data_IF_384765604709
#
_entry.id   IF_384765604709
#
_cell.length_a   1.000
_cell.length_b   1.000
_cell.length_c   1.000
_cell.angle_alpha   90.00
_cell.angle_beta   90.00
_cell.angle_gamma   90.00
#
_symmetry.space_group_name_H-M   'P 1'
#
loop_
_entity.id
_entity.type
_entity.pdbx_description
1 polymer ?
#
# COMPACT_ATOMS: atom_id res chain seq x y z
N UNK A 1 -13.65 2.51 12.61
CA UNK A 1 -13.16 3.51 11.20
C UNK A 1 -12.10 4.37 11.78
N UNK A 2 -11.98 5.41 12.15
CA UNK A 2 -10.60 6.52 12.29
C UNK A 2 -9.20 5.26 12.07
N UNK A 3 -8.91 4.34 12.58
CA UNK A 3 -7.83 3.76 12.80
C UNK A 3 -7.56 3.04 11.37
N UNK A 4 -8.47 2.76 10.78
CA UNK A 4 -8.27 2.17 9.01
C UNK A 4 -7.64 3.68 8.15
N UNK A 5 -8.00 4.66 8.55
CA UNK A 5 -7.04 5.84 7.64
C UNK A 5 -5.94 5.44 7.76
N UNK A 6 -5.47 5.40 9.36
CA UNK A 6 -3.95 5.17 9.25
C UNK A 6 -3.67 4.20 8.79
N UNK A 7 -3.75 2.97 9.09
CA UNK A 7 -3.65 1.46 8.79
C UNK A 7 -3.48 1.68 7.12
N UNK A 8 -4.54 2.06 6.25
CA UNK A 8 -4.54 1.64 5.06
C UNK A 8 -4.00 2.62 4.18
N UNK A 9 -3.80 4.09 4.66
CA UNK A 9 -2.98 5.29 4.56
C UNK A 9 -1.71 4.69 4.29
N UNK A 10 -0.71 3.97 5.34
CA UNK A 10 0.26 3.16 5.45
C UNK A 10 0.50 2.47 4.47
N UNK A 11 -0.29 1.84 4.57
CA UNK A 11 -0.32 0.67 3.14
C UNK A 11 -0.36 1.22 1.96
N UNK A 12 -0.82 2.51 1.43
CA UNK A 12 -1.08 3.05 0.43
C UNK A 12 0.31 4.06 -0.42
N UNK A 13 0.46 4.70 1.20
CA UNK A 13 1.67 5.49 1.03
C UNK A 13 3.13 4.43 0.69
N UNK A 14 3.42 3.77 1.85
CA UNK A 14 4.22 2.52 1.23
C UNK A 14 4.46 1.64 0.03
N UNK A 15 3.44 1.73 -0.74
CA UNK A 15 3.04 0.71 -1.62
C UNK A 15 3.56 2.14 -2.92
N UNK A 16 3.08 3.27 -3.22
CA UNK A 16 3.19 3.92 -3.78
C UNK A 16 4.76 4.82 -4.05
N UNK A 17 5.10 4.77 -2.61
CA UNK A 17 6.68 5.38 -2.49
C UNK A 17 7.51 4.18 -2.80
N UNK A 18 7.75 2.73 -2.64
CA UNK A 18 8.56 2.13 -2.90
C UNK A 18 8.05 1.89 -4.13
N UNK A 19 7.09 1.84 -4.93
CA UNK A 19 7.37 1.46 -6.47
C UNK A 19 7.68 2.80 -7.36
N UNK A 20 7.84 3.81 -7.00
CA UNK A 20 7.81 5.37 -7.40
C UNK A 20 9.50 4.89 -7.34
N UNK A 21 10.30 4.80 -6.14
CA UNK A 21 11.48 4.38 -5.50
C UNK A 21 12.39 3.76 -6.54
N UNK A 22 11.50 2.77 -6.45
CA UNK A 22 11.86 1.43 -7.31
C UNK A 22 12.09 1.87 -8.97
N UNK A 23 11.24 2.46 -9.69
CA UNK A 23 11.46 3.09 -10.85
C UNK A 23 12.66 4.06 -11.25
N UNK A 24 12.75 5.08 -10.33
CA UNK A 24 13.97 5.79 -10.52
C UNK A 24 15.35 4.71 -9.48
N UNK A 25 15.34 3.34 -8.82
CA UNK A 25 16.82 2.96 -8.40
C UNK A 25 17.28 3.77 -7.41
N UNK A 26 16.55 3.76 -6.47
CA UNK A 26 16.88 4.44 -5.31
C UNK A 26 15.93 4.22 -4.01
N UNK A 27 15.18 2.78 -4.02
CA UNK A 27 14.93 2.28 -3.11
C UNK A 27 14.96 1.71 -1.80
N UNK A 28 16.41 1.81 -2.35
CA UNK A 28 17.10 1.06 -0.40
C UNK A 28 17.83 2.84 -0.07
N UNK A 29 18.31 3.89 -0.46
CA UNK A 29 18.44 5.23 0.02
C UNK A 29 16.55 5.69 0.37
N UNK A 30 15.78 5.43 0.19
CA UNK A 30 14.43 5.69 0.11
C UNK A 30 14.17 5.45 1.93
N UNK A 31 14.40 3.71 1.58
CA UNK A 31 14.24 2.69 2.90
C UNK A 31 14.88 3.15 3.89
N UNK A 32 16.29 3.49 3.54
CA UNK A 32 17.40 4.09 4.52
C UNK A 32 16.45 5.32 5.31
N UNK A 33 16.22 5.82 4.67
CA UNK A 33 16.09 7.50 5.13
C UNK A 33 14.15 7.37 5.67
N UNK A 34 13.66 6.70 5.24
CA UNK A 34 12.62 6.07 6.28
C UNK A 34 12.81 5.39 7.65
N UNK A 35 13.86 4.53 7.54
CA UNK A 35 14.35 4.26 9.08
C UNK A 35 14.90 5.02 9.79
N UNK A 36 15.80 5.79 9.18
CA UNK A 36 16.11 6.67 10.31
C UNK A 36 15.74 7.63 11.18
N UNK A 37 14.09 7.81 10.07
CA UNK A 37 13.26 9.03 10.38
C UNK A 37 12.21 8.36 11.48
N UNK A 38 11.97 6.98 11.50
CA UNK A 38 10.68 6.07 12.30
C UNK A 38 11.35 4.73 12.55
N UNK A 39 12.64 4.72 13.48
CA UNK A 39 13.54 3.28 13.04
C UNK A 39 12.65 1.74 13.72
N UNK A 40 11.50 2.37 14.70
CA UNK A 40 10.94 1.35 15.29
C UNK A 40 9.64 0.83 14.24
N UNK A 41 9.93 1.43 13.03
CA UNK A 41 8.53 0.86 12.33
C UNK A 41 9.09 -0.54 11.37
N UNK A 42 10.46 -0.71 11.87
CA UNK A 42 11.64 -1.99 11.12
C UNK A 42 11.14 -1.32 9.27
N UNK A 43 11.17 -0.38 8.68
CA UNK A 43 11.66 0.05 7.25
C UNK A 43 12.28 -0.93 6.39
N UNK A 44 13.90 -1.69 7.09
CA UNK A 44 15.08 -1.87 6.87
C UNK A 44 14.14 -3.47 6.80
N UNK A 45 13.53 -3.76 7.32
CA UNK A 45 13.15 -5.43 7.37
C UNK A 45 11.75 -5.49 7.19
N UNK A 46 11.12 -6.68 7.51
CA UNK A 46 9.81 -7.64 6.63
C UNK A 46 8.75 -6.03 6.76
N UNK A 47 8.68 -5.18 7.23
CA UNK A 47 7.45 -4.18 7.38
C UNK A 47 7.25 -3.72 6.15
N UNK A 48 7.98 -3.06 4.74
CA UNK A 48 7.60 -2.88 3.80
C UNK A 48 6.59 -4.08 3.21
N UNK A 49 7.44 -5.36 3.03
CA UNK A 49 6.65 -6.35 2.69
C UNK A 49 5.03 -6.72 3.11
N UNK A 50 5.43 -6.74 4.16
CA UNK A 50 4.02 -6.84 5.00
C UNK A 50 2.57 -5.75 4.85
N UNK A 51 2.96 -4.39 4.63
CA UNK A 51 2.18 -3.32 4.20
C UNK A 51 1.54 -3.78 2.52
N UNK A 52 2.90 -3.66 1.73
CA UNK A 52 2.31 -3.97 0.33
C UNK A 52 1.80 -5.38 -0.14
N UNK A 53 1.78 -6.68 0.65
CA UNK A 53 1.17 -7.56 0.70
C UNK A 53 -0.26 -7.79 0.78
N UNK A 54 -0.44 -6.90 1.68
CA UNK A 54 -2.12 -6.52 2.54
C UNK A 54 -2.75 -5.86 1.32
N UNK A 55 -2.05 -5.20 0.87
CA UNK A 55 -2.82 -4.32 -0.41
C UNK A 55 -2.99 -5.63 -2.03
N UNK A 56 -1.75 -6.25 -2.06
CA UNK A 56 -1.63 -7.24 -3.26
C UNK A 56 -2.79 -8.15 -2.39
N UNK A 57 -3.06 -9.20 -1.79
CA UNK A 57 -3.86 -9.80 -1.00
C UNK A 57 -5.50 -9.23 -0.89
N UNK A 58 -5.79 -7.82 -0.98
CA UNK A 58 -6.67 -7.78 -0.41
C UNK A 58 -7.48 -6.56 -0.95
N UNK A 59 -6.64 -5.90 -1.33
CA UNK A 59 -6.73 -4.25 -1.38
C UNK A 59 -8.43 -4.25 -2.49
N UNK A 60 -8.61 -4.70 -3.00
CA UNK A 60 -10.01 -4.34 -3.59
C UNK A 60 -11.11 -4.63 -2.19
N UNK A 61 -11.16 -5.36 -1.72
CA UNK A 61 -12.16 -5.83 -0.04
C UNK A 61 -11.38 -4.25 0.89
N UNK A 62 -9.94 -4.20 0.88
CA UNK A 62 -9.93 -2.68 1.70
C UNK A 62 -10.20 -1.45 1.11
N UNK A 63 -10.27 -0.93 -0.50
CA UNK A 63 -10.82 0.17 -1.16
C UNK A 63 -12.18 -0.13 -0.88
N UNK A 64 -13.14 -0.88 -0.83
CA UNK A 64 -14.60 -0.91 -0.36
C UNK A 64 -14.77 -0.60 1.04
N UNK A 65 -13.48 -1.21 1.94
CA UNK A 65 -14.08 -0.47 3.29
C UNK A 65 -13.47 0.69 3.54
N UNK A 66 -12.80 1.44 2.14
CA UNK A 66 -12.19 2.78 2.65
C UNK A 66 -13.40 3.68 2.08
N UNK A 67 -14.10 3.15 1.36
CA UNK A 67 -15.24 3.91 0.27
C UNK A 67 -16.29 4.58 1.47
N UNK A 68 -16.62 3.10 2.77
CA UNK A 68 -17.52 3.31 3.71
C UNK A 68 -16.32 4.26 5.25
N UNK A 69 -15.54 4.23 5.38
CA UNK A 69 -14.60 5.06 5.86
C UNK A 69 -14.48 6.51 5.18
N UNK A 70 -15.03 6.64 3.96
CA UNK A 70 -15.03 8.52 3.11
C UNK A 70 -16.65 8.66 4.01
N UNK A 71 -17.73 7.72 3.70
CA UNK A 71 -19.35 8.01 4.15
C UNK A 71 -18.46 8.60 6.08
N UNK A 72 -18.39 7.68 6.76
CA UNK A 72 -17.73 7.65 8.26
C UNK A 72 -17.71 8.87 8.57
N UNK A 73 -16.09 9.65 7.58
CA UNK A 73 -15.90 11.24 8.46
C UNK A 73 -16.50 12.17 7.49
N UNK A 74 -17.24 12.26 6.68
CA UNK A 74 -18.30 13.11 5.89
C UNK A 74 -19.21 13.46 6.98
N UNK A 75 -20.09 12.32 7.67
CA UNK A 75 -20.88 12.47 8.31
C UNK A 75 -20.59 13.55 10.12
N UNK A 76 -18.87 13.77 9.98
CA UNK A 76 -18.64 14.62 11.32
C UNK A 76 -17.77 15.77 10.72
N UNK A 77 -18.12 16.36 9.59
CA UNK A 77 -17.73 16.98 8.92
C UNK A 77 -16.48 17.41 8.03
N UNK A 78 -15.39 15.96 7.95
CA UNK A 78 -14.53 15.97 7.47
C UNK A 78 -14.68 15.61 5.79
N UNK A 79 -13.94 16.24 4.89
CA UNK A 79 -13.63 15.87 3.79
C UNK A 79 -13.45 14.58 2.92
N UNK A 80 -12.89 13.77 3.92
CA UNK A 80 -12.01 12.44 3.69
C UNK A 80 -11.15 12.44 2.59
N UNK A 81 -10.88 13.73 2.32
CA UNK A 81 -9.98 14.03 1.16
C UNK A 81 -8.57 12.68 1.21
N UNK A 82 -7.91 12.27 1.84
CA UNK A 82 -7.07 10.95 1.97
C UNK A 82 -7.55 10.14 1.73
N UNK A 83 -8.67 9.69 2.47
CA UNK A 83 -9.66 8.40 2.57
C UNK A 83 -10.04 8.04 1.36
N UNK A 84 -10.01 8.80 0.63
CA UNK A 84 -10.88 8.86 -1.08
C UNK A 84 -9.71 8.17 -1.93
N UNK A 85 -8.41 9.21 -1.57
CA UNK A 85 -6.72 8.32 -1.94
C UNK A 85 -6.57 7.00 -2.16
N UNK A 86 -6.93 6.95 -0.16
CA UNK A 86 -5.88 5.33 -0.01
C UNK A 86 -7.52 4.37 -1.18
N UNK A 87 -8.93 4.59 -1.00
CA UNK A 87 -9.92 3.76 -2.07
C UNK A 87 -9.56 3.26 -2.79
N UNK A 88 -8.61 4.28 -3.65
CA UNK A 88 -8.70 4.30 -5.48
C UNK A 88 -6.70 3.41 -5.40
N UNK A 89 -5.72 3.84 -4.09
CA UNK A 89 -4.81 3.39 -4.10
C UNK A 89 -4.94 1.53 -3.72
N UNK A 90 -5.61 1.50 -2.79
CA UNK A 90 -6.22 0.18 -2.52
C UNK A 90 -6.15 -0.97 -3.66
N UNK A 91 -6.96 -0.01 -4.49
CA UNK A 91 -7.80 -0.89 -5.78
C UNK A 91 -6.65 -1.11 -6.68
N UNK A 92 -6.22 -0.53 -7.00
CA UNK A 92 -5.04 -0.41 -8.46
C UNK A 92 -4.05 -1.52 -8.67
N UNK A 93 -3.42 -1.86 -7.50
CA UNK A 93 -2.08 -2.88 -7.01
C UNK A 93 -2.91 -3.90 -7.34
N UNK A 94 -4.04 -4.66 -7.08
CA UNK A 94 -4.43 -6.06 -7.39
C UNK A 94 -5.15 -5.81 -8.71
N UNK A 95 -5.44 -4.70 -9.41
CA UNK A 95 -6.25 -4.61 -10.97
C UNK A 95 -4.69 -5.45 -11.79
N UNK A 96 -4.11 -3.99 -11.35
CA UNK A 96 -2.29 -4.14 -12.25
C UNK A 96 -2.31 -6.10 -12.32
N UNK A 97 -1.91 -6.74 -11.00
CA UNK A 97 -1.84 -7.63 -10.91
C UNK A 97 -2.77 -9.04 -12.04
N UNK A 98 -4.12 -8.57 -11.77
CA UNK A 98 -5.13 -9.34 -12.69
C UNK A 98 -4.91 -8.83 -14.26
N UNK A 99 -4.65 -7.80 -14.29
CA UNK A 99 -4.33 -7.49 -15.70
C UNK A 99 -3.40 -8.32 -16.60
N UNK A 100 -2.15 -8.98 -15.33
CA UNK A 100 -1.27 -9.41 -15.61
C UNK A 100 -1.18 -10.77 -15.56
N UNK A 101 -2.84 -11.69 -14.98
CA UNK A 101 -3.05 -13.15 -15.17
C UNK A 101 -1.91 -13.31 -13.09
N UNK A 102 -1.47 -12.20 -12.72
CA UNK A 102 -0.50 -12.75 -11.61
C UNK A 102 -1.78 -12.59 -10.48
N UNK A 103 -1.84 -13.95 -9.92
CA UNK A 103 -2.24 -14.00 -8.35
C UNK A 103 -1.08 -14.19 -7.04
N UNK A 104 -2.08 -13.67 -5.61
CA UNK A 104 -1.29 -13.69 -4.61
C UNK A 104 -0.55 -14.74 -4.33
N UNK A 105 -1.01 -15.56 -4.65
CA UNK A 105 -0.26 -16.95 -4.16
C UNK A 105 0.97 -17.85 -4.92
N UNK A 106 1.08 -16.53 -6.35
CA UNK A 106 2.06 -16.88 -6.68
C UNK A 106 3.22 -16.04 -6.83
N UNK A 107 2.78 -15.45 -5.72
CA UNK A 107 4.03 -14.15 -4.98
C UNK A 107 4.48 -15.09 -3.52
N UNK A 108 3.71 -16.08 -3.35
CA UNK A 108 4.60 -16.23 -1.95
C UNK A 108 5.86 -17.17 -1.74
N UNK A 109 6.61 -17.04 -0.74
CA UNK A 109 7.05 -15.92 0.17
C UNK A 109 7.13 -14.74 -0.59
N UNK A 110 6.63 -13.53 0.19
CA UNK A 110 6.08 -12.61 -0.55
C UNK A 110 7.68 -11.59 -0.43
N UNK A 111 7.45 -11.08 -1.62
CA UNK A 111 8.81 -10.23 -2.17
C UNK A 111 8.84 -8.99 -2.70
N UNK A 112 8.39 -7.56 -2.08
CA UNK A 112 7.59 -6.61 -2.81
C UNK A 112 8.14 -5.93 -4.02
N UNK A 113 9.27 -6.12 -4.25
CA UNK A 113 10.85 -6.40 -5.41
C UNK A 113 10.43 -7.37 -6.40
N UNK A 114 10.18 -8.33 -6.28
CA UNK A 114 9.68 -9.32 -7.11
C UNK A 114 8.30 -8.90 -7.52
N UNK A 115 7.39 -8.78 -6.80
CA UNK A 115 6.37 -8.21 -7.64
C UNK A 115 6.23 -6.81 -8.41
N UNK A 116 6.98 -6.14 -8.15
CA UNK A 116 7.37 -4.68 -8.84
C UNK A 116 8.01 -5.35 -10.52
N UNK A 117 8.76 -5.89 -10.05
CA UNK A 117 9.69 -6.64 -11.93
C UNK A 117 8.37 -7.84 -12.11
N UNK A 118 7.58 -8.55 -12.11
CA UNK A 118 6.56 -9.10 -12.34
C UNK A 118 5.12 -7.84 -13.18
N UNK A 119 5.26 -7.25 -12.45
CA UNK A 119 4.13 -5.96 -13.10
C UNK A 119 4.77 -5.23 -13.99
N UNK A 120 6.30 -5.56 -15.05
CA UNK A 120 6.56 -4.93 -16.01
C UNK A 120 6.22 -5.81 -17.09
#
# INVERSE_FOLDING_TARGET
MCRSVMIKGLEALTTECLFAAREYGVEEEVLSSLHHSFPSLGWTGAFPDYLISRVAEHGIRRSEEMEEVVKTLRDVGSAGIMSEAIAKSQRQLPEQMAARSLSYRQLTPFDWKTLVARLK
#
